data_IF_236528984425
#
_entry.id   IF_236528984425
#
_cell.length_a   1.000
_cell.length_b   1.000
_cell.length_c   1.000
_cell.angle_alpha   90.00
_cell.angle_beta   90.00
_cell.angle_gamma   90.00
#
_symmetry.space_group_name_H-M   'P 1'
#
loop_
_entity.id
_entity.type
_entity.pdbx_description
1 polymer ?
2 non-polymer ?
3 non-polymer ?
4 non-polymer ?
5 water ?
#
# COMPACT_ATOMS: atom_id res chain seq x y z
N UNK A 2 -18.02 5.88 28.49
CA UNK A 2 -17.80 7.25 27.93
C UNK A 2 -18.21 7.33 26.46
N UNK A 3 -18.76 8.46 26.05
CA UNK A 3 -19.26 8.64 24.68
C UNK A 3 -18.15 9.10 23.73
N UNK A 4 -17.86 8.30 22.72
CA UNK A 4 -16.84 8.60 21.71
C UNK A 4 -17.56 9.12 20.47
N UNK A 5 -16.96 10.13 19.82
CA UNK A 5 -17.50 10.69 18.59
C UNK A 5 -16.40 10.77 17.54
N UNK A 6 -16.68 10.28 16.34
CA UNK A 6 -15.75 10.46 15.25
C UNK A 6 -16.42 10.62 13.90
N UNK A 7 -15.82 11.46 13.07
CA UNK A 7 -16.22 11.58 11.67
C UNK A 7 -15.74 10.31 10.96
N UNK A 8 -16.57 9.75 10.09
CA UNK A 8 -16.26 8.51 9.38
C UNK A 8 -16.68 8.62 7.92
N UNK A 9 -15.69 8.76 7.04
CA UNK A 9 -15.92 8.88 5.61
C UNK A 9 -15.26 7.74 4.85
N UNK A 10 -15.96 7.25 3.83
CA UNK A 10 -15.46 6.21 2.98
C UNK A 10 -14.73 6.84 1.81
N UNK A 11 -13.50 6.40 1.56
CA UNK A 11 -12.77 6.72 0.34
C UNK A 11 -13.15 5.69 -0.71
N UNK A 12 -13.64 6.15 -1.86
CA UNK A 12 -14.35 5.28 -2.77
C UNK A 12 -13.48 4.34 -3.60
N UNK A 13 -12.20 4.65 -3.77
CA UNK A 13 -11.28 3.76 -4.50
C UNK A 13 -9.88 3.74 -3.88
N UNK A 14 -9.10 2.74 -4.29
CA UNK A 14 -7.70 2.64 -3.86
C UNK A 14 -6.91 3.82 -4.40
N UNK A 15 -7.27 4.29 -5.60
CA UNK A 15 -6.62 5.44 -6.21
C UNK A 15 -6.87 6.72 -5.40
N UNK A 16 -8.10 6.86 -4.90
CA UNK A 16 -8.43 8.00 -4.04
C UNK A 16 -7.64 7.95 -2.73
N UNK A 17 -7.52 6.75 -2.18
CA UNK A 17 -6.75 6.51 -0.97
C UNK A 17 -5.26 6.80 -1.20
N UNK A 18 -4.73 6.34 -2.32
CA UNK A 18 -3.33 6.61 -2.66
C UNK A 18 -3.07 8.11 -2.79
N UNK A 19 -3.98 8.81 -3.46
CA UNK A 19 -3.84 10.26 -3.64
C UNK A 19 -3.87 10.96 -2.30
N UNK A 20 -4.78 10.54 -1.42
CA UNK A 20 -4.89 11.14 -0.10
C UNK A 20 -3.63 10.93 0.74
N UNK A 21 -3.17 9.70 0.83
CA UNK A 21 -1.99 9.41 1.66
C UNK A 21 -0.76 10.14 1.13
N UNK A 22 -0.66 10.27 -0.19
CA UNK A 22 0.44 11.01 -0.81
C UNK A 22 0.40 12.48 -0.40
N UNK A 23 -0.77 13.09 -0.54
CA UNK A 23 -0.95 14.49 -0.17
C UNK A 23 -0.74 14.78 1.31
N UNK A 24 -1.06 13.83 2.18
CA UNK A 24 -0.96 14.03 3.63
C UNK A 24 0.40 13.69 4.22
N UNK A 25 1.32 13.21 3.38
CA UNK A 25 2.63 12.78 3.85
C UNK A 25 3.37 13.80 4.73
N UNK A 26 3.31 15.11 4.41
CA UNK A 26 3.97 16.09 5.29
C UNK A 26 3.41 16.14 6.70
N UNK A 27 2.18 15.65 6.88
CA UNK A 27 1.49 15.69 8.16
C UNK A 27 1.56 14.38 8.93
N UNK A 28 2.32 13.43 8.41
CA UNK A 28 2.34 12.09 8.99
C UNK A 28 2.92 12.05 10.39
N UNK A 29 2.19 11.42 11.29
CA UNK A 29 2.60 11.27 12.67
C UNK A 29 3.10 9.87 12.94
N UNK A 30 2.30 8.87 12.61
CA UNK A 30 2.68 7.48 12.79
C UNK A 30 1.80 6.55 11.97
N UNK A 31 2.25 5.30 11.86
CA UNK A 31 1.53 4.25 11.15
C UNK A 31 1.36 3.04 12.05
N UNK A 32 0.12 2.61 12.21
CA UNK A 32 -0.21 1.50 13.09
C UNK A 32 -0.67 0.30 12.27
N UNK A 33 -0.11 -0.86 12.60
CA UNK A 33 -0.58 -2.13 12.08
C UNK A 33 -1.54 -2.73 13.11
N UNK A 34 -2.79 -2.94 12.73
CA UNK A 34 -3.82 -3.43 13.64
C UNK A 34 -4.37 -4.77 13.18
N UNK A 35 -4.59 -5.66 14.15
CA UNK A 35 -5.40 -6.84 13.94
C UNK A 35 -6.55 -6.81 14.93
N UNK A 36 -7.77 -6.83 14.41
CA UNK A 36 -8.98 -6.78 15.23
C UNK A 36 -9.62 -8.17 15.30
N UNK A 37 -9.94 -8.63 16.50
CA UNK A 37 -10.66 -9.88 16.71
C UNK A 37 -11.87 -9.61 17.56
N UNK A 38 -12.91 -10.41 17.37
CA UNK A 38 -14.22 -10.15 17.98
C UNK A 38 -14.81 -11.39 18.63
N UNK A 39 -15.62 -11.15 19.65
CA UNK A 39 -16.14 -12.21 20.50
C UNK A 39 -17.63 -12.04 20.72
N UNK A 40 -18.36 -13.14 20.60
CA UNK A 40 -19.79 -13.19 20.92
C UNK A 40 -20.21 -14.63 21.19
N UNK A 41 -21.44 -14.83 21.63
CA UNK A 41 -21.98 -16.19 21.71
C UNK A 41 -22.37 -16.64 20.30
N UNK A 42 -22.51 -17.96 20.08
CA UNK A 42 -23.02 -18.44 18.79
C UNK A 42 -24.41 -17.91 18.45
N UNK A 43 -25.18 -17.52 19.45
CA UNK A 43 -26.50 -16.91 19.24
C UNK A 43 -26.44 -15.39 19.06
N UNK A 44 -25.24 -14.83 18.93
CA UNK A 44 -25.06 -13.40 18.70
C UNK A 44 -25.70 -12.53 19.77
N UNK A 45 -25.55 -12.92 21.03
CA UNK A 45 -26.18 -12.21 22.15
C UNK A 45 -25.74 -10.75 22.27
N UNK A 46 -24.45 -10.49 22.11
CA UNK A 46 -23.96 -9.11 22.16
C UNK A 46 -24.42 -8.31 20.94
N UNK A 47 -24.29 -8.89 19.76
CA UNK A 47 -24.66 -8.21 18.51
C UNK A 47 -26.14 -7.83 18.52
N UNK A 48 -26.97 -8.65 19.15
CA UNK A 48 -28.41 -8.37 19.27
C UNK A 48 -28.69 -7.22 20.25
N UNK A 49 -27.82 -7.06 21.24
CA UNK A 49 -27.90 -5.92 22.15
C UNK A 49 -27.07 -4.74 21.63
N UNK A 50 -26.70 -4.79 20.35
CA UNK A 50 -25.89 -3.76 19.70
C UNK A 50 -24.58 -3.47 20.45
N UNK A 51 -23.98 -4.52 21.00
CA UNK A 51 -22.68 -4.40 21.67
C UNK A 51 -21.64 -5.17 20.88
N UNK A 52 -20.42 -4.62 20.82
CA UNK A 52 -19.30 -5.27 20.16
C UNK A 52 -18.12 -5.38 21.15
N UNK A 53 -17.64 -6.61 21.34
CA UNK A 53 -16.50 -6.88 22.19
C UNK A 53 -15.30 -7.23 21.31
N UNK A 54 -14.25 -6.41 21.41
CA UNK A 54 -13.11 -6.52 20.50
C UNK A 54 -11.79 -6.61 21.26
N UNK A 55 -10.93 -7.51 20.80
CA UNK A 55 -9.51 -7.51 21.18
C UNK A 55 -8.71 -7.05 19.97
N UNK A 56 -7.99 -5.94 20.14
CA UNK A 56 -7.14 -5.40 19.09
C UNK A 56 -5.68 -5.64 19.44
N UNK A 57 -4.93 -6.19 18.50
CA UNK A 57 -3.48 -6.30 18.63
C UNK A 57 -2.87 -5.25 17.71
N UNK A 58 -1.93 -4.47 18.23
CA UNK A 58 -1.32 -3.43 17.41
C UNK A 58 0.15 -3.20 17.67
N UNK A 59 0.82 -2.75 16.62
CA UNK A 59 2.22 -2.37 16.66
C UNK A 59 2.41 -1.10 15.84
N UNK A 60 3.25 -0.21 16.34
CA UNK A 60 3.72 0.93 15.59
C UNK A 60 4.71 0.43 14.55
N UNK A 61 4.46 0.75 13.28
CA UNK A 61 5.29 0.28 12.16
C UNK A 61 6.72 0.79 12.25
N UNK A 62 6.94 1.89 12.97
CA UNK A 62 8.28 2.46 13.15
C UNK A 62 8.83 2.29 14.57
N UNK A 63 8.37 1.26 15.27
CA UNK A 63 8.90 0.93 16.60
C UNK A 63 10.42 0.77 16.55
N UNK A 64 11.07 1.15 17.63
CA UNK A 64 12.54 1.09 17.71
C UNK A 64 13.04 -0.33 17.45
N UNK A 65 14.05 -0.45 16.59
CA UNK A 65 14.69 -1.74 16.29
C UNK A 65 15.60 -2.17 17.44
N UNK A 66 16.18 -1.20 18.13
CA UNK A 66 17.11 -1.46 19.22
C UNK A 66 16.40 -1.97 20.47
N UNK A 67 15.27 -1.35 20.79
CA UNK A 67 14.48 -1.70 21.97
C UNK A 67 13.15 -2.33 21.58
N UNK A 68 13.14 -3.65 21.29
CA UNK A 68 11.87 -4.31 20.96
C UNK A 68 10.92 -4.40 22.16
N UNK A 69 9.62 -4.29 21.89
CA UNK A 69 8.58 -4.43 22.92
C UNK A 69 7.46 -5.32 22.36
N UNK A 70 6.64 -5.92 23.24
CA UNK A 70 5.56 -6.76 22.70
C UNK A 70 4.52 -5.95 21.92
N UNK A 71 3.74 -6.59 21.04
CA UNK A 71 2.57 -5.88 20.51
C UNK A 71 1.62 -5.53 21.64
N UNK A 72 0.90 -4.42 21.52
CA UNK A 72 -0.08 -4.04 22.55
C UNK A 72 -1.40 -4.76 22.28
N UNK A 73 -2.12 -5.09 23.34
CA UNK A 73 -3.44 -5.70 23.22
C UNK A 73 -4.46 -4.87 23.98
N UNK A 74 -5.48 -4.41 23.26
CA UNK A 74 -6.52 -3.56 23.85
C UNK A 74 -7.87 -4.24 23.74
N UNK A 75 -8.51 -4.45 24.88
CA UNK A 75 -9.90 -4.91 24.93
C UNK A 75 -10.82 -3.69 24.91
N UNK A 76 -11.86 -3.75 24.09
CA UNK A 76 -12.82 -2.65 24.02
C UNK A 76 -14.24 -3.17 23.94
N UNK A 77 -15.12 -2.53 24.69
CA UNK A 77 -16.54 -2.77 24.60
C UNK A 77 -17.20 -1.51 24.03
N UNK A 78 -17.88 -1.67 22.91
CA UNK A 78 -18.62 -0.59 22.28
C UNK A 78 -20.13 -0.89 22.30
N UNK A 79 -20.93 0.07 22.77
CA UNK A 79 -22.36 -0.12 22.93
C UNK A 79 -23.13 1.13 22.53
N UNK A 80 -24.44 0.97 22.34
CA UNK A 80 -25.35 2.04 21.97
C UNK A 80 -24.81 2.86 20.78
N UNK A 81 -24.46 2.19 19.66
CA UNK A 81 -23.89 2.89 18.52
C UNK A 81 -24.93 3.58 17.66
N UNK A 82 -24.54 4.72 17.10
CA UNK A 82 -25.27 5.35 16.00
C UNK A 82 -24.26 5.76 14.95
N UNK A 83 -24.62 5.56 13.70
CA UNK A 83 -23.79 5.93 12.57
C UNK A 83 -24.68 6.45 11.48
N UNK A 84 -24.64 7.75 11.24
CA UNK A 84 -25.44 8.38 10.21
C UNK A 84 -24.79 9.68 9.78
N UNK A 85 -24.90 9.99 8.48
CA UNK A 85 -24.39 11.25 7.93
C UNK A 85 -22.89 11.44 8.18
N UNK A 86 -22.15 10.34 8.22
CA UNK A 86 -20.70 10.37 8.33
C UNK A 86 -20.19 10.67 9.73
N UNK A 87 -21.06 10.52 10.73
CA UNK A 87 -20.69 10.76 12.12
C UNK A 87 -21.06 9.54 12.96
N UNK A 88 -20.07 8.98 13.62
CA UNK A 88 -20.25 7.83 14.50
C UNK A 88 -20.26 8.25 15.97
N UNK A 89 -21.27 7.82 16.71
CA UNK A 89 -21.34 8.01 18.16
C UNK A 89 -21.51 6.66 18.83
N UNK A 90 -20.72 6.42 19.87
CA UNK A 90 -20.75 5.15 20.56
C UNK A 90 -20.27 5.33 22.00
N UNK A 91 -20.84 4.53 22.89
CA UNK A 91 -20.36 4.41 24.26
C UNK A 91 -19.21 3.40 24.25
N UNK A 92 -18.05 3.80 24.75
CA UNK A 92 -16.86 2.95 24.68
C UNK A 92 -16.14 2.84 26.02
N UNK A 93 -15.68 1.63 26.31
CA UNK A 93 -14.81 1.37 27.45
C UNK A 93 -13.66 0.50 26.96
N UNK A 94 -12.42 0.93 27.21
CA UNK A 94 -11.26 0.18 26.72
C UNK A 94 -10.14 0.10 27.74
N UNK A 95 -9.32 -0.93 27.61
CA UNK A 95 -8.30 -1.25 28.59
C UNK A 95 -7.22 -2.10 27.94
N UNK A 96 -5.98 -1.84 28.30
CA UNK A 96 -4.86 -2.60 27.79
C UNK A 96 -4.68 -3.85 28.63
N UNK A 97 -4.32 -4.95 27.97
CA UNK A 97 -4.01 -6.21 28.66
C UNK A 97 -2.75 -6.79 28.07
N UNK A 98 -2.26 -7.85 28.71
CA UNK A 98 -1.02 -8.50 28.30
C UNK A 98 -1.23 -9.16 26.94
N UNK A 99 -0.24 -9.02 26.07
CA UNK A 99 -0.28 -9.63 24.75
C UNK A 99 -0.57 -11.14 24.82
N UNK A 100 0.16 -11.85 25.67
CA UNK A 100 0.05 -13.30 25.67
C UNK A 100 -1.33 -13.81 26.09
N UNK A 101 -1.96 -13.14 27.05
CA UNK A 101 -3.28 -13.59 27.50
C UNK A 101 -4.35 -13.24 26.45
N UNK A 102 -4.17 -12.11 25.79
CA UNK A 102 -5.01 -11.74 24.65
C UNK A 102 -5.00 -12.81 23.58
N UNK A 103 -3.81 -13.29 23.23
CA UNK A 103 -3.69 -14.35 22.22
C UNK A 103 -4.33 -15.67 22.65
N UNK A 104 -4.25 -15.98 23.94
CA UNK A 104 -4.87 -17.20 24.47
C UNK A 104 -6.39 -17.09 24.51
N UNK A 105 -6.89 -15.88 24.72
CA UNK A 105 -8.34 -15.64 24.70
C UNK A 105 -8.94 -15.86 23.32
N UNK A 106 -8.14 -15.59 22.28
CA UNK A 106 -8.58 -15.81 20.90
C UNK A 106 -8.89 -17.29 20.69
N UNK A 107 -8.03 -18.16 21.20
CA UNK A 107 -8.21 -19.61 21.06
C UNK A 107 -9.19 -20.15 22.11
N UNK A 108 -9.24 -19.52 23.29
CA UNK A 108 -10.10 -19.94 24.38
C UNK A 108 -10.78 -18.75 25.07
N UNK A 109 -11.93 -18.31 24.54
CA UNK A 109 -12.59 -17.11 25.09
C UNK A 109 -12.97 -17.20 26.57
N UNK A 110 -13.09 -18.40 27.12
CA UNK A 110 -13.38 -18.56 28.54
C UNK A 110 -12.32 -17.88 29.42
N UNK A 111 -11.09 -17.80 28.91
CA UNK A 111 -9.99 -17.20 29.65
C UNK A 111 -10.10 -15.69 29.79
N UNK A 112 -11.09 -15.08 29.14
CA UNK A 112 -11.37 -13.67 29.32
C UNK A 112 -11.69 -13.31 30.79
N UNK A 113 -12.11 -14.27 31.59
CA UNK A 113 -12.41 -14.04 33.02
C UNK A 113 -11.17 -13.98 33.91
N UNK A 114 -10.09 -14.66 33.52
CA UNK A 114 -8.84 -14.62 34.30
C UNK A 114 -8.27 -13.21 34.41
N UNK A 115 -8.44 -12.44 33.33
CA UNK A 115 -7.81 -11.14 33.18
C UNK A 115 -7.95 -10.23 34.40
N UNK A 116 -9.15 -10.18 34.98
CA UNK A 116 -9.45 -9.22 36.05
C UNK A 116 -9.50 -7.81 35.47
N UNK A 117 -10.24 -7.67 34.37
CA UNK A 117 -10.41 -6.41 33.67
C UNK A 117 -11.80 -5.84 33.94
N UNK A 118 -11.86 -4.56 34.30
CA UNK A 118 -13.12 -3.89 34.55
C UNK A 118 -13.99 -3.85 33.30
N UNK A 119 -13.37 -3.77 32.13
CA UNK A 119 -14.12 -3.75 30.87
C UNK A 119 -14.91 -5.04 30.71
N UNK A 120 -14.29 -6.17 31.05
CA UNK A 120 -14.94 -7.47 30.91
C UNK A 120 -15.90 -7.74 32.05
N UNK A 121 -15.59 -7.22 33.24
CA UNK A 121 -16.54 -7.25 34.34
C UNK A 121 -17.81 -6.52 33.94
N UNK A 122 -17.65 -5.43 33.20
CA UNK A 122 -18.78 -4.65 32.73
C UNK A 122 -19.63 -5.42 31.72
N UNK A 123 -18.98 -6.18 30.85
CA UNK A 123 -19.69 -7.01 29.88
C UNK A 123 -20.61 -7.97 30.63
N UNK A 124 -20.08 -8.60 31.67
CA UNK A 124 -20.83 -9.56 32.48
C UNK A 124 -22.03 -8.93 33.18
N UNK A 125 -21.78 -7.80 33.84
CA UNK A 125 -22.81 -7.13 34.65
C UNK A 125 -23.91 -6.50 33.82
N UNK A 126 -23.56 -5.87 32.71
CA UNK A 126 -24.53 -5.13 31.90
C UNK A 126 -25.38 -6.06 31.04
N UNK A 127 -24.78 -7.12 30.54
CA UNK A 127 -25.44 -8.00 29.57
C UNK A 127 -25.81 -9.37 30.13
N UNK A 128 -25.54 -9.58 31.42
CA UNK A 128 -26.09 -10.72 32.16
C UNK A 128 -25.37 -12.03 31.97
N UNK A 129 -24.05 -12.00 31.81
CA UNK A 129 -23.25 -13.21 31.74
C UNK A 129 -22.53 -13.42 33.08
N UNK A 130 -22.44 -14.67 33.52
CA UNK A 130 -21.66 -15.03 34.69
C UNK A 130 -20.20 -15.32 34.36
N UNK A 131 -19.94 -15.59 33.07
CA UNK A 131 -18.61 -15.92 32.60
C UNK A 131 -18.62 -15.90 31.06
N UNK A 132 -17.52 -16.28 30.44
CA UNK A 132 -17.41 -16.31 28.97
C UNK A 132 -17.34 -17.73 28.41
N UNK A 133 -17.87 -18.69 29.17
CA UNK A 133 -17.84 -20.09 28.76
C UNK A 133 -18.62 -20.36 27.48
N UNK A 134 -19.61 -19.52 27.18
CA UNK A 134 -20.43 -19.69 25.99
C UNK A 134 -20.00 -18.87 24.79
N UNK A 135 -18.79 -18.31 24.84
CA UNK A 135 -18.33 -17.40 23.80
C UNK A 135 -17.45 -18.09 22.77
N UNK A 136 -17.51 -17.57 21.54
CA UNK A 136 -16.57 -17.93 20.48
C UNK A 136 -15.84 -16.69 20.02
N UNK A 137 -14.67 -16.89 19.44
CA UNK A 137 -14.01 -15.84 18.68
C UNK A 137 -14.55 -15.90 17.27
N UNK A 138 -15.10 -14.78 16.80
CA UNK A 138 -15.68 -14.69 15.47
C UNK A 138 -14.60 -14.52 14.41
N UNK A 139 -13.35 -14.36 14.84
CA UNK A 139 -12.23 -14.09 13.94
C UNK A 139 -12.11 -12.59 13.78
N UNK A 140 -11.55 -12.17 12.66
CA UNK A 140 -11.42 -10.75 12.39
C UNK A 140 -10.60 -10.40 11.17
N UNK A 141 -9.95 -9.24 11.22
CA UNK A 141 -9.30 -8.69 10.04
C UNK A 141 -8.18 -7.72 10.39
N UNK A 142 -7.39 -7.41 9.37
CA UNK A 142 -6.21 -6.57 9.49
C UNK A 142 -6.54 -5.15 9.03
N UNK A 143 -5.93 -4.16 9.68
CA UNK A 143 -6.03 -2.77 9.25
C UNK A 143 -4.71 -2.03 9.37
N UNK A 144 -4.38 -1.24 8.34
CA UNK A 144 -3.26 -0.30 8.41
C UNK A 144 -3.82 1.10 8.59
N UNK A 145 -3.44 1.74 9.69
CA UNK A 145 -3.94 3.05 10.05
C UNK A 145 -2.82 4.07 10.00
N UNK A 146 -2.94 5.04 9.10
CA UNK A 146 -2.02 6.18 9.05
C UNK A 146 -2.62 7.33 9.84
N UNK A 147 -1.84 7.87 10.75
CA UNK A 147 -2.28 8.97 11.62
C UNK A 147 -1.56 10.25 11.19
N UNK A 148 -2.34 11.32 11.02
CA UNK A 148 -1.81 12.60 10.59
C UNK A 148 -2.25 13.72 11.53
N UNK A 149 -1.36 14.69 11.75
CA UNK A 149 -1.68 15.89 12.51
C UNK A 149 -1.91 17.00 11.48
N UNK A 150 -3.17 17.37 11.30
CA UNK A 150 -3.59 18.19 10.16
C UNK A 150 -4.66 19.19 10.56
N UNK A 151 -4.37 20.47 10.37
CA UNK A 151 -5.31 21.57 10.65
C UNK A 151 -5.99 21.45 12.02
N UNK A 152 -5.19 21.12 13.03
CA UNK A 152 -5.66 21.06 14.41
C UNK A 152 -6.29 19.77 14.88
N UNK A 153 -6.38 18.77 13.99
CA UNK A 153 -7.01 17.50 14.33
C UNK A 153 -6.12 16.33 13.97
N UNK A 154 -6.45 15.17 14.52
CA UNK A 154 -5.77 13.92 14.15
C UNK A 154 -6.61 13.15 13.14
N UNK A 155 -6.13 13.05 11.91
CA UNK A 155 -6.80 12.24 10.89
C UNK A 155 -6.27 10.82 10.93
N UNK A 156 -7.18 9.86 10.82
CA UNK A 156 -6.83 8.45 10.73
C UNK A 156 -7.30 7.96 9.37
N UNK A 157 -6.35 7.53 8.54
CA UNK A 157 -6.65 7.02 7.20
C UNK A 157 -6.41 5.51 7.23
N UNK A 158 -7.47 4.74 6.99
CA UNK A 158 -7.47 3.30 7.16
C UNK A 158 -7.48 2.56 5.83
N UNK A 159 -6.66 1.53 5.75
CA UNK A 159 -6.72 0.53 4.69
C UNK A 159 -7.04 -0.80 5.36
N UNK A 160 -8.30 -1.21 5.23
CA UNK A 160 -8.81 -2.39 5.90
C UNK A 160 -8.80 -3.55 4.92
N UNK A 161 -8.10 -4.62 5.28
CA UNK A 161 -7.81 -5.72 4.36
C UNK A 161 -8.63 -6.96 4.69
N UNK A 162 -9.87 -7.03 4.22
CA UNK A 162 -10.70 -8.21 4.41
C UNK A 162 -10.28 -9.29 3.43
N UNK A 163 -10.74 -10.52 3.67
CA UNK A 163 -10.49 -11.63 2.72
C UNK A 163 -11.15 -11.38 1.37
N UNK A 164 -12.22 -10.60 1.36
CA UNK A 164 -12.99 -10.32 0.15
C UNK A 164 -12.58 -9.01 -0.52
N UNK A 165 -11.51 -8.38 -0.05
CA UNK A 165 -10.98 -7.15 -0.66
C UNK A 165 -10.73 -6.05 0.34
N UNK A 166 -10.17 -4.95 -0.15
CA UNK A 166 -9.80 -3.82 0.68
C UNK A 166 -10.85 -2.73 0.71
N UNK A 167 -11.00 -2.08 1.86
CA UNK A 167 -11.81 -0.88 1.99
C UNK A 167 -10.94 0.23 2.56
N UNK A 168 -11.33 1.47 2.28
CA UNK A 168 -10.54 2.64 2.64
C UNK A 168 -11.44 3.69 3.30
N UNK A 169 -10.97 4.22 4.41
CA UNK A 169 -11.72 5.19 5.20
C UNK A 169 -10.85 6.33 5.72
N UNK A 170 -11.48 7.47 6.00
CA UNK A 170 -10.86 8.53 6.78
C UNK A 170 -11.69 8.72 8.02
N UNK A 171 -11.03 8.78 9.17
CA UNK A 171 -11.69 9.04 10.43
C UNK A 171 -11.04 10.17 11.18
N UNK A 172 -11.83 10.79 12.06
CA UNK A 172 -11.33 11.83 12.95
C UNK A 172 -12.12 11.87 14.24
N UNK A 173 -11.48 11.54 15.35
CA UNK A 173 -12.10 11.65 16.67
C UNK A 173 -12.16 13.12 17.05
N UNK A 174 -13.32 13.57 17.49
CA UNK A 174 -13.53 14.99 17.75
C UNK A 174 -14.81 15.22 18.53
N UNK A 175 -14.83 16.30 19.31
CA UNK A 175 -16.04 16.76 19.98
C UNK A 175 -16.80 17.77 19.12
N UNK A 176 -16.24 18.13 17.96
CA UNK A 176 -16.89 19.06 17.05
C UNK A 176 -17.03 18.46 15.65
N UNK A 177 -17.81 17.36 15.54
CA UNK A 177 -17.90 16.56 14.31
C UNK A 177 -18.42 17.31 13.08
N UNK A 178 -19.40 18.19 13.25
CA UNK A 178 -19.98 18.93 12.10
C UNK A 178 -18.96 19.89 11.49
N UNK A 179 -18.24 20.62 12.35
CA UNK A 179 -17.21 21.55 11.89
C UNK A 179 -16.07 20.79 11.21
N UNK A 180 -15.59 19.75 11.89
CA UNK A 180 -14.47 18.98 11.38
C UNK A 180 -14.83 18.23 10.09
N UNK A 181 -16.02 17.64 10.06
CA UNK A 181 -16.47 16.94 8.85
C UNK A 181 -16.47 17.89 7.66
N UNK A 182 -16.99 19.09 7.88
CA UNK A 182 -17.02 20.11 6.83
C UNK A 182 -15.60 20.44 6.35
N UNK A 183 -14.69 20.66 7.28
CA UNK A 183 -13.29 20.93 6.96
C UNK A 183 -12.65 19.82 6.12
N UNK A 184 -12.89 18.58 6.51
CA UNK A 184 -12.31 17.44 5.80
C UNK A 184 -12.90 17.35 4.40
N UNK A 185 -14.22 17.48 4.31
CA UNK A 185 -14.90 17.36 3.02
C UNK A 185 -14.48 18.43 2.03
N UNK A 186 -14.27 19.65 2.51
CA UNK A 186 -13.81 20.74 1.64
C UNK A 186 -12.45 20.43 1.06
N UNK A 187 -11.57 19.89 1.90
CA UNK A 187 -10.24 19.48 1.46
C UNK A 187 -10.30 18.39 0.41
N UNK A 188 -11.07 17.34 0.70
CA UNK A 188 -11.23 16.22 -0.23
C UNK A 188 -11.82 16.69 -1.55
N UNK A 189 -12.79 17.60 -1.45
CA UNK A 189 -13.43 18.16 -2.61
C UNK A 189 -12.45 18.96 -3.45
N UNK A 190 -11.71 19.84 -2.80
CA UNK A 190 -10.68 20.65 -3.48
C UNK A 190 -9.63 19.76 -4.19
N UNK A 191 -9.26 18.66 -3.56
CA UNK A 191 -8.23 17.77 -4.13
C UNK A 191 -8.81 16.65 -4.99
N UNK A 192 -10.14 16.65 -5.17
CA UNK A 192 -10.81 15.66 -5.98
C UNK A 192 -10.48 14.25 -5.56
N UNK A 193 -10.65 13.99 -4.26
CA UNK A 193 -10.48 12.68 -3.67
C UNK A 193 -11.88 12.12 -3.40
N UNK A 194 -12.30 11.15 -4.20
CA UNK A 194 -13.69 10.66 -4.15
C UNK A 194 -14.02 10.07 -2.77
N UNK A 195 -15.17 10.47 -2.23
CA UNK A 195 -15.59 10.02 -0.91
C UNK A 195 -17.10 10.01 -0.75
N UNK A 196 -17.55 9.35 0.32
CA UNK A 196 -18.92 9.47 0.77
C UNK A 196 -18.95 9.21 2.28
N UNK A 197 -20.12 9.34 2.88
CA UNK A 197 -20.30 8.93 4.26
C UNK A 197 -20.07 7.42 4.38
N UNK A 198 -19.45 7.00 5.47
CA UNK A 198 -19.39 5.59 5.82
C UNK A 198 -20.64 5.23 6.63
N UNK A 199 -21.47 4.33 6.10
CA UNK A 199 -22.71 3.94 6.78
C UNK A 199 -22.61 2.61 7.51
N UNK A 200 -21.45 1.96 7.42
CA UNK A 200 -21.21 0.71 8.14
C UNK A 200 -19.87 0.74 8.87
N UNK A 201 -19.84 0.15 10.07
CA UNK A 201 -18.61 -0.03 10.82
C UNK A 201 -17.76 -1.11 10.15
N UNK A 202 -16.46 -1.11 10.47
CA UNK A 202 -15.55 -2.11 9.92
C UNK A 202 -16.01 -3.52 10.29
N UNK A 203 -16.51 -3.68 11.51
CA UNK A 203 -17.00 -4.97 11.98
C UNK A 203 -18.25 -5.41 11.20
N UNK A 204 -19.15 -4.48 10.93
CA UNK A 204 -20.33 -4.78 10.13
C UNK A 204 -19.94 -5.22 8.72
N UNK A 205 -18.97 -4.54 8.12
CA UNK A 205 -18.52 -4.93 6.79
C UNK A 205 -17.92 -6.33 6.83
N UNK A 206 -17.11 -6.58 7.85
CA UNK A 206 -16.52 -7.91 8.08
C UNK A 206 -17.59 -8.99 8.13
N UNK A 207 -18.62 -8.77 8.93
CA UNK A 207 -19.68 -9.76 9.11
C UNK A 207 -20.54 -9.95 7.86
N UNK A 208 -20.67 -8.90 7.05
CA UNK A 208 -21.43 -8.98 5.80
C UNK A 208 -20.74 -9.90 4.77
N UNK A 209 -19.41 -10.03 4.87
CA UNK A 209 -18.66 -10.90 3.98
C UNK A 209 -18.51 -10.35 2.57
N UNK A 210 -18.75 -9.06 2.39
CA UNK A 210 -18.62 -8.42 1.08
C UNK A 210 -18.35 -6.92 1.19
N UNK A 211 -17.89 -6.33 0.09
CA UNK A 211 -17.63 -4.88 0.06
C UNK A 211 -18.95 -4.11 0.16
N UNK A 212 -18.95 -2.96 0.83
CA UNK A 212 -20.21 -2.23 1.04
C UNK A 212 -20.67 -1.48 -0.21
N UNK B 2 23.33 5.22 -23.57
CA UNK B 2 24.14 5.33 -22.31
C UNK B 2 23.80 4.22 -21.33
N UNK B 3 24.74 3.94 -20.43
CA UNK B 3 24.53 2.93 -19.38
C UNK B 3 23.78 3.49 -18.19
N UNK B 4 22.72 2.83 -17.79
CA UNK B 4 22.00 3.22 -16.61
C UNK B 4 22.49 2.27 -15.55
N UNK B 5 22.71 2.78 -14.34
CA UNK B 5 23.20 1.94 -13.26
C UNK B 5 22.36 2.20 -12.03
N UNK B 6 21.90 1.11 -11.40
CA UNK B 6 21.15 1.28 -10.18
C UNK B 6 21.32 0.15 -9.20
N UNK B 7 21.32 0.50 -7.92
CA UNK B 7 21.26 -0.47 -6.86
C UNK B 7 19.83 -1.03 -6.90
N UNK B 8 19.70 -2.34 -6.74
CA UNK B 8 18.40 -2.99 -6.70
C UNK B 8 18.35 -4.01 -5.59
N UNK B 9 17.61 -3.70 -4.54
CA UNK B 9 17.47 -4.61 -3.41
C UNK B 9 16.03 -5.05 -3.27
N UNK B 10 15.82 -6.34 -3.06
CA UNK B 10 14.52 -6.90 -2.70
C UNK B 10 14.12 -6.71 -1.21
N UNK B 11 12.97 -6.13 -0.95
CA UNK B 11 12.46 -6.14 0.42
C UNK B 11 11.66 -7.42 0.60
N UNK B 12 12.00 -8.21 1.60
CA UNK B 12 11.53 -9.60 1.66
C UNK B 12 10.07 -9.80 2.06
N UNK B 13 9.44 -8.80 2.67
CA UNK B 13 8.02 -8.91 3.04
C UNK B 13 7.31 -7.58 2.95
N UNK B 14 5.97 -7.66 2.96
CA UNK B 14 5.13 -6.47 2.99
C UNK B 14 5.33 -5.68 4.29
N UNK B 15 5.57 -6.40 5.39
CA UNK B 15 5.86 -5.77 6.68
C UNK B 15 7.16 -4.98 6.60
N UNK B 16 8.17 -5.54 5.95
CA UNK B 16 9.44 -4.83 5.75
C UNK B 16 9.23 -3.57 4.92
N UNK B 17 8.46 -3.70 3.86
CA UNK B 17 8.13 -2.57 3.00
C UNK B 17 7.37 -1.47 3.76
N UNK B 18 6.40 -1.88 4.59
CA UNK B 18 5.62 -0.90 5.35
C UNK B 18 6.49 -0.17 6.37
N UNK B 19 7.38 -0.90 7.03
CA UNK B 19 8.30 -0.28 7.99
C UNK B 19 9.20 0.76 7.28
N UNK B 20 9.73 0.40 6.12
CA UNK B 20 10.60 1.29 5.35
C UNK B 20 9.90 2.58 4.91
N UNK B 21 8.71 2.47 4.32
CA UNK B 21 7.98 3.64 3.86
C UNK B 21 7.62 4.55 5.02
N UNK B 22 7.28 3.96 6.15
CA UNK B 22 6.95 4.73 7.35
C UNK B 22 8.16 5.52 7.85
N UNK B 23 9.31 4.85 7.95
CA UNK B 23 10.54 5.52 8.41
C UNK B 23 11.02 6.60 7.46
N UNK B 24 10.80 6.41 6.15
CA UNK B 24 11.30 7.36 5.15
C UNK B 24 10.35 8.52 4.89
N UNK B 25 9.18 8.49 5.51
CA UNK B 25 8.16 9.52 5.34
C UNK B 25 8.66 10.97 5.36
N UNK B 26 9.57 11.32 6.30
CA UNK B 26 10.07 12.69 6.30
C UNK B 26 10.82 13.12 5.04
N UNK B 27 11.28 12.17 4.24
CA UNK B 27 12.08 12.44 3.05
C UNK B 27 11.30 12.29 1.74
N UNK B 28 9.99 12.07 1.84
CA UNK B 28 9.16 11.84 0.66
C UNK B 28 9.19 13.02 -0.31
N UNK B 29 9.46 12.74 -1.57
CA UNK B 29 9.40 13.72 -2.64
C UNK B 29 8.08 13.57 -3.42
N UNK B 30 7.84 12.37 -3.94
CA UNK B 30 6.64 12.14 -4.73
C UNK B 30 6.33 10.67 -4.82
N UNK B 31 5.09 10.38 -5.24
CA UNK B 31 4.63 9.01 -5.46
C UNK B 31 4.14 8.89 -6.89
N UNK B 32 4.64 7.89 -7.59
CA UNK B 32 4.32 7.67 -9.00
C UNK B 32 3.52 6.38 -9.16
N UNK B 33 2.42 6.46 -9.89
CA UNK B 33 1.66 5.30 -10.31
C UNK B 33 2.10 4.96 -11.72
N UNK B 34 2.63 3.75 -11.90
CA UNK B 34 3.17 3.31 -13.18
C UNK B 34 2.45 2.07 -13.68
N UNK B 35 2.18 2.03 -14.99
CA UNK B 35 1.69 0.84 -15.67
C UNK B 35 2.67 0.53 -16.79
N UNK B 36 3.36 -0.60 -16.66
CA UNK B 36 4.37 -1.02 -17.64
C UNK B 36 3.81 -2.01 -18.63
N UNK B 37 4.02 -1.77 -19.91
CA UNK B 37 3.61 -2.70 -20.96
C UNK B 37 4.81 -3.00 -21.87
N UNK B 38 4.80 -4.17 -22.48
CA UNK B 38 5.97 -4.70 -23.19
C UNK B 38 5.62 -5.28 -24.54
N UNK B 39 6.60 -5.28 -25.44
CA UNK B 39 6.39 -5.62 -26.83
C UNK B 39 7.51 -6.53 -27.34
N UNK B 40 7.13 -7.54 -28.12
CA UNK B 40 8.08 -8.43 -28.78
C UNK B 40 7.36 -9.19 -29.88
N UNK B 41 8.11 -9.92 -30.72
CA UNK B 41 7.48 -10.83 -31.67
C UNK B 41 6.96 -12.06 -30.94
N UNK B 42 6.04 -12.83 -31.56
CA UNK B 42 5.59 -14.08 -30.94
C UNK B 42 6.72 -15.08 -30.70
N UNK B 43 7.83 -14.97 -31.44
CA UNK B 43 8.98 -15.83 -31.21
C UNK B 43 10.08 -15.16 -30.38
N UNK B 44 9.72 -14.08 -29.70
CA UNK B 44 10.60 -13.44 -28.72
C UNK B 44 11.94 -13.00 -29.29
N UNK B 45 11.93 -12.39 -30.47
CA UNK B 45 13.16 -11.94 -31.14
C UNK B 45 14.00 -11.01 -30.26
N UNK B 46 13.37 -10.03 -29.62
CA UNK B 46 14.09 -9.09 -28.77
C UNK B 46 14.62 -9.76 -27.51
N UNK B 47 13.77 -10.51 -26.83
CA UNK B 47 14.15 -11.20 -25.60
C UNK B 47 15.35 -12.14 -25.79
N UNK B 48 15.41 -12.82 -26.93
CA UNK B 48 16.52 -13.70 -27.27
C UNK B 48 17.80 -12.93 -27.57
N UNK B 49 17.68 -11.64 -27.89
CA UNK B 49 18.83 -10.77 -28.09
C UNK B 49 19.06 -9.86 -26.87
N UNK B 50 18.48 -10.26 -25.73
CA UNK B 50 18.65 -9.56 -24.48
C UNK B 50 18.23 -8.09 -24.53
N UNK B 51 17.14 -7.83 -25.23
CA UNK B 51 16.56 -6.49 -25.32
C UNK B 51 15.11 -6.51 -24.85
N UNK B 52 14.70 -5.42 -24.20
CA UNK B 52 13.34 -5.25 -23.71
C UNK B 52 12.81 -3.89 -24.20
N UNK B 53 11.62 -3.91 -24.81
CA UNK B 53 10.96 -2.73 -25.31
C UNK B 53 9.72 -2.48 -24.48
N UNK B 54 9.66 -1.32 -23.83
CA UNK B 54 8.63 -1.02 -22.85
C UNK B 54 7.95 0.32 -23.14
N UNK B 55 6.63 0.33 -23.01
CA UNK B 55 5.85 1.56 -22.89
C UNK B 55 5.36 1.63 -21.47
N UNK B 56 5.80 2.67 -20.76
CA UNK B 56 5.33 2.96 -19.42
C UNK B 56 4.35 4.13 -19.48
N UNK B 57 3.21 3.94 -18.83
CA UNK B 57 2.27 5.03 -18.58
C UNK B 57 2.42 5.39 -17.11
N UNK B 58 2.54 6.69 -16.83
CA UNK B 58 2.65 7.13 -15.44
C UNK B 58 1.93 8.42 -15.14
N UNK B 59 1.48 8.53 -13.90
CA UNK B 59 0.89 9.75 -13.36
C UNK B 59 1.51 10.00 -12.00
N UNK B 60 1.75 11.27 -11.69
CA UNK B 60 2.10 11.68 -10.35
C UNK B 60 0.83 11.62 -9.49
N UNK B 61 0.92 10.92 -8.36
CA UNK B 61 -0.24 10.70 -7.51
C UNK B 61 -0.75 11.99 -6.85
N UNK B 62 0.10 13.00 -6.77
CA UNK B 62 -0.28 14.30 -6.21
C UNK B 62 -0.38 15.41 -7.25
N UNK B 63 -0.63 15.06 -8.51
CA UNK B 63 -0.80 16.06 -9.58
C UNK B 63 -1.94 17.02 -9.24
N UNK B 64 -1.79 18.28 -9.67
CA UNK B 64 -2.75 19.34 -9.39
C UNK B 64 -4.18 18.98 -9.79
N UNK B 65 -5.11 19.13 -8.85
CA UNK B 65 -6.54 18.95 -9.13
C UNK B 65 -7.09 20.11 -9.93
N UNK B 66 -6.51 21.29 -9.73
CA UNK B 66 -6.96 22.50 -10.41
C UNK B 66 -6.51 22.53 -11.88
N UNK B 67 -5.40 21.86 -12.18
CA UNK B 67 -4.81 21.87 -13.53
C UNK B 67 -4.44 20.46 -13.97
N UNK B 68 -5.42 19.71 -14.52
CA UNK B 68 -5.13 18.31 -14.88
C UNK B 68 -4.34 18.20 -16.17
N UNK B 69 -3.55 17.13 -16.29
CA UNK B 69 -2.74 16.88 -17.48
C UNK B 69 -2.80 15.40 -17.84
N UNK B 70 -2.54 15.06 -19.11
CA UNK B 70 -2.59 13.65 -19.51
C UNK B 70 -1.57 12.81 -18.73
N UNK B 71 -1.82 11.49 -18.58
CA UNK B 71 -0.71 10.67 -18.12
C UNK B 71 0.44 10.75 -19.12
N UNK B 72 1.66 10.57 -18.63
CA UNK B 72 2.83 10.57 -19.49
C UNK B 72 3.09 9.16 -20.01
N UNK B 73 3.62 9.07 -21.23
CA UNK B 73 3.96 7.79 -21.82
C UNK B 73 5.42 7.82 -22.26
N UNK B 74 6.19 6.84 -21.79
CA UNK B 74 7.63 6.78 -22.03
C UNK B 74 7.97 5.46 -22.69
N UNK B 75 8.56 5.52 -23.87
CA UNK B 75 9.06 4.33 -24.56
C UNK B 75 10.51 4.13 -24.18
N UNK B 76 10.88 2.90 -23.85
CA UNK B 76 12.27 2.59 -23.49
C UNK B 76 12.76 1.32 -24.13
N UNK B 77 14.00 1.37 -24.61
CA UNK B 77 14.72 0.20 -25.08
C UNK B 77 15.87 -0.06 -24.09
N UNK B 78 15.84 -1.24 -23.46
CA UNK B 78 16.91 -1.69 -22.58
C UNK B 78 17.59 -2.90 -23.18
N UNK B 79 18.92 -2.88 -23.24
CA UNK B 79 19.69 -3.93 -23.90
C UNK B 79 20.92 -4.32 -23.10
N UNK B 80 21.31 -5.58 -23.24
CA UNK B 80 22.54 -6.11 -22.65
C UNK B 80 22.59 -5.89 -21.13
N UNK B 81 21.55 -6.35 -20.42
CA UNK B 81 21.49 -6.13 -18.99
C UNK B 81 22.42 -7.04 -18.20
N UNK B 82 22.90 -6.54 -17.07
CA UNK B 82 23.65 -7.34 -16.11
C UNK B 82 23.14 -7.00 -14.71
N UNK B 83 22.85 -8.02 -13.92
CA UNK B 83 22.33 -7.83 -12.57
C UNK B 83 23.02 -8.83 -11.66
N UNK B 84 23.92 -8.32 -10.81
CA UNK B 84 24.69 -9.16 -9.90
C UNK B 84 25.03 -8.34 -8.65
N UNK B 85 25.01 -9.03 -7.51
CA UNK B 85 25.27 -8.40 -6.22
C UNK B 85 24.46 -7.12 -5.98
N UNK B 86 23.22 -7.12 -6.46
CA UNK B 86 22.30 -6.03 -6.19
C UNK B 86 22.60 -4.77 -6.97
N UNK B 87 23.37 -4.90 -8.04
CA UNK B 87 23.69 -3.77 -8.90
C UNK B 87 23.28 -4.11 -10.32
N UNK B 88 22.45 -3.24 -10.89
CA UNK B 88 21.95 -3.41 -12.25
C UNK B 88 22.66 -2.44 -13.18
N UNK B 89 23.12 -2.96 -14.31
CA UNK B 89 23.77 -2.17 -15.35
C UNK B 89 23.18 -2.55 -16.70
N UNK B 90 22.68 -1.54 -17.43
CA UNK B 90 22.01 -1.78 -18.70
C UNK B 90 22.15 -0.58 -19.63
N UNK B 91 22.22 -0.84 -20.93
CA UNK B 91 22.17 0.20 -21.95
C UNK B 91 20.72 0.63 -22.06
N UNK B 92 20.45 1.92 -21.92
CA UNK B 92 19.07 2.40 -21.97
C UNK B 92 18.92 3.61 -22.87
N UNK B 93 17.80 3.61 -23.59
CA UNK B 93 17.39 4.73 -24.40
C UNK B 93 15.89 4.93 -24.19
N UNK B 94 15.50 6.13 -23.79
CA UNK B 94 14.09 6.41 -23.54
C UNK B 94 13.64 7.76 -24.11
N UNK B 95 12.36 7.84 -24.42
CA UNK B 95 11.78 9.02 -25.06
C UNK B 95 10.31 9.12 -24.72
N UNK B 96 9.84 10.34 -24.47
CA UNK B 96 8.43 10.56 -24.18
C UNK B 96 7.64 10.63 -25.49
N UNK B 97 6.44 10.05 -25.48
CA UNK B 97 5.54 10.10 -26.62
C UNK B 97 4.15 10.49 -26.13
N UNK B 98 3.27 10.80 -27.08
CA UNK B 98 1.90 11.18 -26.74
C UNK B 98 1.18 10.00 -26.07
N UNK B 99 0.37 10.31 -25.07
CA UNK B 99 -0.37 9.29 -24.33
C UNK B 99 -1.29 8.50 -25.26
N UNK B 100 -2.07 9.19 -26.08
CA UNK B 100 -3.06 8.51 -26.91
C UNK B 100 -2.45 7.55 -27.93
N UNK B 101 -1.29 7.90 -28.47
CA UNK B 101 -0.65 7.01 -29.44
C UNK B 101 -0.07 5.80 -28.71
N UNK B 102 0.39 6.02 -27.48
CA UNK B 102 0.89 4.91 -26.66
C UNK B 102 -0.18 3.86 -26.41
N UNK B 103 -1.38 4.32 -26.08
CA UNK B 103 -2.51 3.43 -25.81
C UNK B 103 -2.93 2.67 -27.06
N UNK B 104 -2.91 3.34 -28.20
CA UNK B 104 -3.26 2.67 -29.46
C UNK B 104 -2.21 1.63 -29.85
N UNK B 105 -0.95 1.88 -29.50
CA UNK B 105 0.11 0.94 -29.78
C UNK B 105 -0.05 -0.37 -28.98
N UNK B 106 -0.63 -0.27 -27.78
CA UNK B 106 -0.93 -1.43 -26.96
C UNK B 106 -1.87 -2.37 -27.70
N UNK B 107 -2.92 -1.82 -28.32
CA UNK B 107 -3.89 -2.63 -29.09
C UNK B 107 -3.34 -3.02 -30.46
N UNK B 108 -2.51 -2.17 -31.05
CA UNK B 108 -1.98 -2.38 -32.39
C UNK B 108 -0.50 -1.97 -32.46
N UNK B 109 0.41 -2.90 -32.15
CA UNK B 109 1.84 -2.61 -32.14
C UNK B 109 2.43 -2.13 -33.47
N UNK B 110 1.75 -2.39 -34.59
CA UNK B 110 2.19 -1.89 -35.88
C UNK B 110 2.25 -0.36 -35.90
N UNK B 111 1.42 0.28 -35.07
CA UNK B 111 1.39 1.74 -34.99
C UNK B 111 2.60 2.35 -34.29
N UNK B 112 3.51 1.51 -33.80
CA UNK B 112 4.76 1.99 -33.23
C UNK B 112 5.62 2.76 -34.24
N UNK B 113 5.45 2.51 -35.53
CA UNK B 113 6.23 3.20 -36.57
C UNK B 113 5.68 4.58 -36.91
N UNK B 114 4.44 4.87 -36.51
CA UNK B 114 3.85 6.20 -36.72
C UNK B 114 4.55 7.29 -35.90
N UNK B 115 5.01 6.93 -34.71
CA UNK B 115 5.48 7.88 -33.71
C UNK B 115 6.58 8.80 -34.23
N UNK B 116 7.52 8.24 -35.00
CA UNK B 116 8.69 8.98 -35.44
C UNK B 116 9.67 9.13 -34.28
N UNK B 117 9.83 8.07 -33.51
CA UNK B 117 10.71 8.06 -32.34
C UNK B 117 12.09 7.56 -32.75
N UNK B 118 13.12 8.24 -32.25
CA UNK B 118 14.50 7.79 -32.41
C UNK B 118 14.71 6.42 -31.76
N UNK B 119 14.03 6.18 -30.64
CA UNK B 119 14.20 4.96 -29.88
C UNK B 119 13.72 3.76 -30.71
N UNK B 120 12.54 3.88 -31.30
CA UNK B 120 11.98 2.80 -32.09
C UNK B 120 12.74 2.62 -33.41
N UNK B 121 13.24 3.71 -33.97
CA UNK B 121 14.12 3.61 -35.14
C UNK B 121 15.37 2.80 -34.80
N UNK B 122 15.88 3.02 -33.59
CA UNK B 122 17.03 2.27 -33.11
C UNK B 122 16.70 0.77 -32.95
N UNK B 123 15.48 0.46 -32.52
CA UNK B 123 15.06 -0.94 -32.41
C UNK B 123 15.10 -1.61 -33.78
N UNK B 124 14.57 -0.92 -34.79
CA UNK B 124 14.54 -1.44 -36.15
C UNK B 124 15.95 -1.68 -36.70
N UNK B 125 16.80 -0.66 -36.55
CA UNK B 125 18.12 -0.66 -37.14
C UNK B 125 19.07 -1.65 -36.44
N UNK B 126 18.98 -1.72 -35.11
CA UNK B 126 19.86 -2.60 -34.32
C UNK B 126 19.44 -4.07 -34.36
N UNK B 127 18.15 -4.33 -34.52
CA UNK B 127 17.62 -5.69 -34.40
C UNK B 127 17.02 -6.23 -35.71
N UNK B 128 17.19 -5.48 -36.80
CA UNK B 128 16.86 -5.96 -38.13
C UNK B 128 15.37 -6.09 -38.41
N UNK B 129 14.59 -5.08 -38.03
CA UNK B 129 13.17 -5.03 -38.37
C UNK B 129 12.89 -3.92 -39.36
N UNK B 130 12.08 -4.21 -40.37
CA UNK B 130 11.60 -3.20 -41.30
C UNK B 130 10.46 -2.38 -40.69
N UNK B 131 9.76 -2.98 -39.73
CA UNK B 131 8.57 -2.39 -39.13
C UNK B 131 8.15 -3.24 -37.92
N UNK B 132 7.00 -2.92 -37.33
CA UNK B 132 6.49 -3.64 -36.16
C UNK B 132 5.23 -4.46 -36.48
N UNK B 133 5.04 -4.78 -37.76
CA UNK B 133 3.90 -5.58 -38.19
C UNK B 133 3.85 -6.96 -37.54
N UNK B 134 5.02 -7.50 -37.17
CA UNK B 134 5.11 -8.81 -36.55
C UNK B 134 5.11 -8.80 -35.02
N UNK B 135 4.74 -7.68 -34.41
CA UNK B 135 4.86 -7.54 -32.96
C UNK B 135 3.53 -7.76 -32.23
N UNK B 136 3.63 -8.24 -31.00
CA UNK B 136 2.49 -8.35 -30.11
C UNK B 136 2.78 -7.58 -28.84
N UNK B 137 1.72 -7.22 -28.12
CA UNK B 137 1.88 -6.69 -26.77
C UNK B 137 1.83 -7.87 -25.80
N UNK B 138 2.84 -7.97 -24.95
CA UNK B 138 2.95 -9.07 -23.98
C UNK B 138 2.12 -8.81 -22.73
N UNK B 139 1.42 -7.67 -22.70
CA UNK B 139 0.71 -7.25 -21.53
C UNK B 139 1.68 -6.52 -20.61
N UNK B 140 1.39 -6.55 -19.32
CA UNK B 140 2.26 -5.88 -18.37
C UNK B 140 1.73 -5.86 -16.96
N UNK B 141 2.19 -4.89 -16.18
CA UNK B 141 1.88 -4.84 -14.76
C UNK B 141 1.98 -3.43 -14.16
N UNK B 142 1.40 -3.29 -12.99
CA UNK B 142 1.28 -2.04 -12.26
C UNK B 142 2.40 -1.95 -11.19
N UNK B 143 2.90 -0.73 -10.97
CA UNK B 143 3.86 -0.47 -9.91
C UNK B 143 3.59 0.90 -9.28
N UNK B 144 3.62 0.93 -7.94
CA UNK B 144 3.58 2.16 -7.19
C UNK B 144 5.00 2.45 -6.70
N UNK B 145 5.54 3.60 -7.13
CA UNK B 145 6.91 3.99 -6.84
C UNK B 145 6.93 5.22 -5.93
N UNK B 146 7.38 5.02 -4.70
CA UNK B 146 7.60 6.12 -3.78
C UNK B 146 9.04 6.62 -3.94
N UNK B 147 9.20 7.93 -4.14
CA UNK B 147 10.52 8.54 -4.34
C UNK B 147 10.90 9.40 -3.13
N UNK B 148 12.10 9.17 -2.60
CA UNK B 148 12.61 9.89 -1.43
C UNK B 148 13.93 10.57 -1.73
N UNK B 149 14.08 11.80 -1.22
CA UNK B 149 15.35 12.52 -1.25
C UNK B 149 16.03 12.29 0.09
N UNK B 150 17.01 11.42 0.12
CA UNK B 150 17.56 10.90 1.37
C UNK B 150 19.09 10.79 1.25
N UNK B 151 19.79 11.44 2.18
CA UNK B 151 21.25 11.40 2.24
C UNK B 151 21.94 11.66 0.91
N UNK B 152 21.38 12.60 0.15
CA UNK B 152 21.95 13.04 -1.12
C UNK B 152 21.71 12.15 -2.32
N UNK B 153 20.86 11.13 -2.15
CA UNK B 153 20.47 10.27 -3.26
C UNK B 153 18.94 10.21 -3.39
N UNK B 154 18.48 9.67 -4.50
CA UNK B 154 17.05 9.47 -4.73
C UNK B 154 16.72 8.00 -4.54
N UNK B 155 16.03 7.67 -3.46
CA UNK B 155 15.56 6.31 -3.25
C UNK B 155 14.22 6.09 -3.92
N UNK B 156 14.09 4.98 -4.63
CA UNK B 156 12.82 4.57 -5.21
C UNK B 156 12.37 3.28 -4.54
N UNK B 157 11.23 3.34 -3.87
CA UNK B 157 10.68 2.18 -3.18
C UNK B 157 9.45 1.69 -3.94
N UNK B 158 9.51 0.45 -4.41
CA UNK B 158 8.53 -0.10 -5.33
C UNK B 158 7.62 -1.13 -4.70
N UNK B 159 6.33 -0.99 -4.96
CA UNK B 159 5.34 -2.01 -4.70
C UNK B 159 4.80 -2.45 -6.06
N UNK B 160 5.25 -3.60 -6.53
CA UNK B 160 4.90 -4.10 -7.85
C UNK B 160 3.76 -5.10 -7.71
N UNK B 161 2.64 -4.81 -8.36
CA UNK B 161 1.40 -5.56 -8.19
C UNK B 161 1.11 -6.49 -9.35
N UNK B 162 1.69 -7.69 -9.33
CA UNK B 162 1.41 -8.69 -10.36
C UNK B 162 0.10 -9.42 -10.02
N UNK B 163 -0.41 -10.20 -10.97
CA UNK B 163 -1.62 -10.99 -10.76
C UNK B 163 -1.41 -12.12 -9.74
N UNK B 164 -0.17 -12.60 -9.66
CA UNK B 164 0.18 -13.71 -8.79
C UNK B 164 0.67 -13.25 -7.42
N UNK B 165 0.67 -11.94 -7.17
CA UNK B 165 1.07 -11.40 -5.88
C UNK B 165 1.94 -10.15 -5.98
N UNK B 166 2.24 -9.57 -4.83
CA UNK B 166 3.00 -8.32 -4.75
C UNK B 166 4.47 -8.57 -4.46
N UNK B 167 5.33 -7.75 -5.06
CA UNK B 167 6.76 -7.76 -4.79
C UNK B 167 7.20 -6.37 -4.36
N UNK B 168 8.27 -6.30 -3.58
CA UNK B 168 8.76 -5.05 -3.01
C UNK B 168 10.27 -4.90 -3.20
N UNK B 169 10.67 -3.71 -3.65
CA UNK B 169 12.08 -3.40 -3.95
C UNK B 169 12.46 -1.99 -3.52
N UNK B 170 13.76 -1.80 -3.28
CA UNK B 170 14.34 -0.46 -3.17
C UNK B 170 15.35 -0.31 -4.30
N UNK B 171 15.24 0.77 -5.05
CA UNK B 171 16.21 1.09 -6.07
C UNK B 171 16.84 2.46 -5.85
N UNK B 172 18.05 2.62 -6.38
CA UNK B 172 18.74 3.90 -6.36
C UNK B 172 19.66 4.01 -7.58
N UNK B 173 19.32 4.96 -8.45
CA UNK B 173 20.09 5.25 -9.64
C UNK B 173 21.31 6.03 -9.21
N UNK B 174 22.49 5.59 -9.63
CA UNK B 174 23.72 6.22 -9.17
C UNK B 174 24.94 5.76 -9.96
N UNK B 175 25.92 6.64 -10.09
CA UNK B 175 27.20 6.29 -10.69
C UNK B 175 28.15 5.66 -9.66
N UNK B 176 27.73 5.64 -8.39
CA UNK B 176 28.54 5.11 -7.30
C UNK B 176 27.78 3.99 -6.59
N UNK B 177 27.43 2.91 -7.32
CA UNK B 177 26.57 1.86 -6.78
C UNK B 177 27.10 1.14 -5.53
N UNK B 178 28.37 0.76 -5.52
CA UNK B 178 28.96 0.04 -4.39
C UNK B 178 28.83 0.83 -3.09
N UNK B 179 29.18 2.10 -3.18
CA UNK B 179 29.10 3.04 -2.08
C UNK B 179 27.67 3.21 -1.60
N UNK B 180 26.77 3.47 -2.53
CA UNK B 180 25.38 3.73 -2.21
C UNK B 180 24.69 2.48 -1.67
N UNK B 181 24.98 1.33 -2.28
CA UNK B 181 24.44 0.06 -1.81
C UNK B 181 24.82 -0.19 -0.35
N UNK B 182 26.09 0.01 -0.04
CA UNK B 182 26.61 -0.17 1.32
C UNK B 182 25.86 0.69 2.34
N UNK B 183 25.64 1.95 1.99
CA UNK B 183 24.93 2.89 2.87
C UNK B 183 23.47 2.47 3.06
N UNK B 184 22.83 2.07 1.98
CA UNK B 184 21.43 1.64 2.06
C UNK B 184 21.34 0.39 2.95
N UNK B 185 22.20 -0.57 2.68
CA UNK B 185 22.22 -1.82 3.45
C UNK B 185 22.48 -1.59 4.93
N UNK B 186 23.38 -0.65 5.24
CA UNK B 186 23.67 -0.30 6.64
C UNK B 186 22.43 0.27 7.33
N UNK B 187 21.70 1.12 6.63
CA UNK B 187 20.45 1.66 7.17
C UNK B 187 19.40 0.57 7.37
N UNK B 188 19.18 -0.25 6.35
CA UNK B 188 18.20 -1.33 6.44
C UNK B 188 18.55 -2.29 7.58
N UNK B 189 19.84 -2.56 7.75
CA UNK B 189 20.31 -3.46 8.80
C UNK B 189 20.04 -2.88 10.17
N UNK B 190 20.42 -1.62 10.38
CA UNK B 190 20.16 -0.95 11.66
C UNK B 190 18.68 -0.91 11.99
N UNK B 191 17.83 -0.73 10.98
CA UNK B 191 16.38 -0.64 11.18
C UNK B 191 15.67 -1.98 11.13
N UNK B 192 16.43 -3.05 10.92
CA UNK B 192 15.88 -4.40 10.86
C UNK B 192 14.77 -4.53 9.83
N UNK B 193 15.05 -4.04 8.62
CA UNK B 193 14.16 -4.17 7.48
C UNK B 193 14.76 -5.26 6.60
N UNK B 194 14.09 -6.41 6.55
CA UNK B 194 14.63 -7.59 5.87
C UNK B 194 14.83 -7.34 4.37
N UNK B 195 15.99 -7.73 3.86
CA UNK B 195 16.32 -7.50 2.46
C UNK B 195 17.31 -8.52 1.92
N UNK B 196 17.41 -8.54 0.60
CA UNK B 196 18.46 -9.25 -0.12
C UNK B 196 18.70 -8.52 -1.43
N UNK B 197 19.70 -8.97 -2.18
CA UNK B 197 19.89 -8.50 -3.54
C UNK B 197 18.70 -8.92 -4.41
N UNK B 198 18.26 -8.05 -5.31
CA UNK B 198 17.32 -8.44 -6.35
C UNK B 198 18.13 -9.13 -7.46
N UNK B 199 17.77 -10.36 -7.79
CA UNK B 199 18.45 -11.11 -8.85
C UNK B 199 17.65 -11.15 -10.15
N UNK B 200 16.43 -10.61 -10.15
CA UNK B 200 15.58 -10.60 -11.34
C UNK B 200 14.99 -9.20 -11.56
N UNK B 201 14.90 -8.80 -12.82
CA UNK B 201 14.19 -7.58 -13.19
C UNK B 201 12.69 -7.77 -12.98
N UNK B 202 11.94 -6.67 -12.91
CA UNK B 202 10.49 -6.76 -12.75
C UNK B 202 9.86 -7.46 -13.96
N UNK B 203 10.39 -7.19 -15.15
CA UNK B 203 9.91 -7.86 -16.36
C UNK B 203 10.17 -9.36 -16.31
N UNK B 204 11.35 -9.74 -15.80
CA UNK B 204 11.69 -11.14 -15.66
C UNK B 204 10.72 -11.85 -14.73
N UNK B 205 10.37 -11.19 -13.62
CA UNK B 205 9.42 -11.77 -12.66
C UNK B 205 8.06 -11.90 -13.34
N UNK B 206 7.64 -10.82 -14.03
CA UNK B 206 6.39 -10.83 -14.79
C UNK B 206 6.32 -12.02 -15.73
N UNK B 207 7.36 -12.19 -16.55
CA UNK B 207 7.38 -13.29 -17.52
C UNK B 207 7.38 -14.67 -16.84
N UNK B 208 8.04 -14.76 -15.69
CA UNK B 208 8.11 -16.02 -14.94
C UNK B 208 6.75 -16.48 -14.45
N UNK B 209 5.86 -15.52 -14.17
CA UNK B 209 4.53 -15.83 -13.69
C UNK B 209 4.48 -16.30 -12.25
N UNK B 210 5.53 -16.03 -11.47
CA UNK B 210 5.54 -16.40 -10.05
C UNK B 210 6.46 -15.51 -9.23
N UNK B 211 6.22 -15.49 -7.92
CA UNK B 211 7.07 -14.72 -7.01
C UNK B 211 8.49 -15.27 -7.04
N UNK B 212 9.49 -14.39 -6.95
CA UNK B 212 10.90 -14.85 -7.03
C UNK B 212 11.39 -15.50 -5.74
X LIG C 1 -15.29 1.31 13.34
X LIG C 1 -16.28 0.53 14.14
X LIG C 1 -15.00 2.68 13.86
X LIG C 1 -15.51 1.23 11.86
X LIG C 1 -12.49 0.87 13.88
X LIG C 1 -11.60 -0.31 13.65
X LIG C 1 -12.13 2.05 13.06
X LIG C 1 -13.96 0.40 13.54
X LIG C 1 -11.88 2.42 16.13
X LIG C 1 -12.47 3.61 15.47
X LIG C 1 -12.22 2.09 17.55
X LIG C 1 -12.60 1.18 15.43
X LIG C 1 -10.44 2.24 15.88
X LIG D 1 -13.33 3.95 13.75
X LIG E 1 -13.44 1.38 -0.82
X LIG E 1 -13.64 1.88 0.52
X LIG E 1 -14.17 0.06 -1.12
X LIG E 1 -13.32 -0.77 -1.92
X LIG F 1 -20.66 -8.77 18.32
X LIG F 1 -21.45 -7.60 18.35
X LIG F 1 -19.82 -8.88 19.59
X LIG F 1 -18.44 -8.63 19.30
X LIG G 1 -8.56 9.56 -7.29
X LIG G 1 -8.95 10.60 -6.38
X LIG G 1 -7.14 9.77 -7.84
X LIG G 1 -7.02 10.99 -8.56
X LIG H 1 -20.59 19.62 15.95
X LIG H 1 -21.18 19.15 17.13
X LIG H 1 -19.63 20.71 16.30
X LIG H 1 -19.18 21.31 15.12
X LIG I 1 13.75 -3.13 -13.52
X LIG I 1 13.50 -4.21 -12.51
X LIG I 1 14.06 -3.68 -14.88
X LIG I 1 14.68 -2.05 -13.02
X LIG I 1 11.80 -1.04 -13.35
X LIG I 1 12.29 -0.66 -12.00
X LIG I 1 10.31 -0.99 -13.59
X LIG I 1 12.27 -2.52 -13.69
X LIG I 1 13.17 1.23 -14.18
X LIG I 1 14.22 0.92 -13.14
X LIG I 1 12.09 2.16 -13.78
X LIG I 1 12.51 -0.20 -14.48
X LIG I 1 13.63 1.61 -15.54
X LIG J 1 14.52 -0.42 -11.85
X LIG K 1 30.81 2.65 -5.92
X LIG K 1 31.29 3.83 -5.34
X LIG K 1 31.16 2.59 -7.38
X LIG K 1 30.83 1.32 -7.86
X LIG L 1 18.92 13.39 7.22
X LIG L 1 17.95 13.25 8.28
X LIG L 1 19.40 12.05 6.64
X LIG L 1 19.48 11.06 7.67
X LIG M 1 -10.11 25.01 7.38
X LIG M 1 -9.30 24.37 6.40
X LIG M 1 -9.16 25.35 8.52
X LIG M 1 -8.07 26.07 7.94
#
# INVERSE_FOLDING_TARGET
GAMEVEVKLRLLTAAAHLRLTTLLTPYHLKTLHQRNTFFDTPKNDLSLRRAVLRLRFLQNAAVSAASPSPPRCIVSLKAKPTLANGISRVEEDEEEIEYWIGKECVESPAKLSDIGSRVLKRVKEEYGFNDFLGFVCLGGFENVRNVYEWRGVKLEVDETKYDFGNCYEIECETEEPERVKTMIEEFLTEEKIEFSNSDMTKFAVFRSGKLP
GAMEVEVKLRLLTAAAHLRLTTLLTPYHLKTLHQRNTFFDTPKNDLSLRRAVLRLRFLQNAAVSAASPSPPRCIVSLKAKPTLANGISRVEEDEEEIEYWIGKECVESPAKLSDIGSRVLKRVKEEYGFNDFLGFVCLGGFENVRNVYEWRGVKLEVDETKYDFGNCYEIECETEEPERVKTMIEEFLTEEKIEFSNSDMTKFAVFRSGKLP
3PO PG O1G O2G O3G PB O1B O2B O3B PA O1A O2A O3A O5'
MN MN
EDO C1 O1 C2 O2
EDO C1 O1 C2 O2
EDO C1 O1 C2 O2
EDO C1 O1 C2 O2
3PO PG O1G O2G O3G PB O1B O2B O3B PA O1A O2A O3A O5'
MN MN
EDO C1 O1 C2 O2
EDO C1 O1 C2 O2
EDO C1 O1 C2 O2
#
